data_IF_323841261871
#
_entry.id   IF_323841261871
#
_cell.length_a   1.000
_cell.length_b   1.000
_cell.length_c   1.000
_cell.angle_alpha   90.00
_cell.angle_beta   90.00
_cell.angle_gamma   90.00
#
_symmetry.space_group_name_H-M   'P 1'
#
loop_
_entity.id
_entity.type
_entity.pdbx_description
1 polymer ?
#
# COMPACT_ATOMS: atom_id res chain seq x y z
N UNK A 1 -21.38 2.41 -38.27
CA UNK A 1 -22.16 2.82 -36.99
C UNK A 1 -22.49 2.05 -35.93
N UNK A 2 -21.39 2.09 -35.24
CA UNK A 2 -21.53 1.55 -33.72
C UNK A 2 -21.23 2.30 -32.56
N UNK A 3 -21.22 3.78 -32.74
CA UNK A 3 -20.67 5.21 -31.80
C UNK A 3 -21.11 4.94 -30.72
N UNK A 4 -22.32 3.95 -29.92
CA UNK A 4 -23.12 4.40 -28.93
C UNK A 4 -23.69 3.83 -27.79
N UNK A 5 -23.08 2.79 -27.26
CA UNK A 5 -22.94 1.71 -26.18
C UNK A 5 -22.25 2.22 -25.38
N UNK A 6 -21.39 3.09 -24.92
CA UNK A 6 -20.39 3.58 -24.04
C UNK A 6 -20.27 4.73 -23.07
N UNK A 7 -21.30 5.12 -23.40
CA UNK A 7 -21.48 6.61 -22.31
C UNK A 7 -22.20 6.46 -21.43
N UNK A 8 -21.00 6.73 -20.52
CA UNK A 8 -21.59 7.01 -19.13
C UNK A 8 -22.89 8.14 -18.85
N UNK A 9 -24.06 8.05 -18.49
CA UNK A 9 -24.87 9.06 -18.03
C UNK A 9 -24.42 10.11 -16.89
N UNK A 10 -24.70 11.14 -17.16
CA UNK A 10 -24.62 11.76 -15.97
C UNK A 10 -24.42 11.72 -14.44
N UNK A 11 -25.50 10.96 -14.31
CA UNK A 11 -25.87 10.17 -13.04
C UNK A 11 -25.14 9.36 -12.53
N UNK A 12 -24.59 8.02 -13.38
CA UNK A 12 -23.90 7.53 -13.47
C UNK A 12 -22.40 7.65 -12.98
N UNK A 13 -22.06 8.88 -13.91
CA UNK A 13 -20.78 9.88 -13.76
C UNK A 13 -20.52 10.33 -12.50
N UNK A 14 -21.69 10.93 -12.24
CA UNK A 14 -21.74 11.19 -10.41
C UNK A 14 -21.59 10.44 -9.31
N UNK A 15 -22.51 9.29 -9.68
CA UNK A 15 -22.85 7.82 -8.44
C UNK A 15 -20.64 7.00 -8.44
N UNK A 16 -20.23 7.05 -10.00
CA UNK A 16 -18.77 6.74 -9.85
C UNK A 16 -18.03 7.63 -9.18
N UNK A 17 -17.96 8.86 -9.24
CA UNK A 17 -17.29 9.95 -7.97
C UNK A 17 -17.81 9.76 -6.99
N UNK A 18 -18.90 9.35 -6.47
CA UNK A 18 -19.27 9.85 -5.11
C UNK A 18 -18.63 8.54 -4.41
N UNK A 19 -18.74 7.33 -5.36
CA UNK A 19 -18.58 5.43 -5.17
C UNK A 19 -17.06 5.95 -4.60
N UNK A 20 -15.82 6.91 -5.55
CA UNK A 20 -14.48 6.85 -5.50
C UNK A 20 -14.64 7.54 -3.93
N UNK A 21 -15.05 8.72 -3.87
CA UNK A 21 -14.91 9.18 -2.79
C UNK A 21 -15.08 8.85 -1.14
N UNK A 22 -16.14 8.19 -1.72
CA UNK A 22 -16.71 7.44 -0.25
C UNK A 22 -15.87 6.42 -0.16
N UNK A 23 -15.45 5.52 -1.19
CA UNK A 23 -14.39 4.24 -0.59
C UNK A 23 -12.52 4.32 -0.63
N UNK A 24 -12.54 5.76 -1.12
CA UNK A 24 -10.64 6.15 -0.31
C UNK A 24 -11.18 6.96 1.19
N UNK A 25 -12.79 7.58 1.15
CA UNK A 25 -12.81 7.73 2.99
C UNK A 25 -12.71 6.85 3.86
N UNK A 26 -13.25 5.73 3.27
CA UNK A 26 -12.97 4.47 4.43
C UNK A 26 -12.09 3.76 4.28
N UNK A 27 -11.21 3.72 3.32
CA UNK A 27 -9.85 3.36 3.32
C UNK A 27 -8.55 4.18 3.61
N UNK A 28 -8.24 4.45 2.19
CA UNK A 28 -6.74 5.35 2.32
C UNK A 28 -7.15 6.90 2.60
N UNK A 29 -8.07 7.54 2.51
CA UNK A 29 -8.56 9.22 2.49
C UNK A 29 -8.28 9.75 3.66
N UNK A 30 -8.89 8.66 4.95
CA UNK A 30 -8.87 9.19 5.92
C UNK A 30 -7.38 8.83 6.39
N UNK A 31 -6.46 7.95 5.78
CA UNK A 31 -5.07 7.66 6.09
C UNK A 31 -4.07 8.88 5.58
N UNK A 32 -4.72 9.25 4.47
CA UNK A 32 -3.57 9.75 3.75
C UNK A 32 -3.54 11.73 4.76
N UNK A 33 -5.19 11.76 5.39
CA UNK A 33 -5.08 12.89 6.22
C UNK A 33 -3.99 12.69 7.10
N UNK A 34 -4.69 12.01 8.06
CA UNK A 34 -3.85 11.86 8.89
C UNK A 34 -2.67 11.49 8.94
N UNK A 35 -1.95 11.24 8.14
CA UNK A 35 -0.51 10.67 7.69
C UNK A 35 0.14 12.49 7.27
N UNK A 36 -0.83 13.09 7.23
CA UNK A 36 -0.29 14.78 6.56
C UNK A 36 0.00 15.51 8.41
N UNK A 37 -1.13 15.09 8.89
CA UNK A 37 -0.70 15.53 10.35
C UNK A 37 -0.15 15.40 10.86
N UNK A 38 0.11 13.96 11.30
CA UNK A 38 1.66 13.42 11.86
C UNK A 38 2.85 13.75 11.42
N UNK A 39 3.10 13.86 10.17
CA UNK A 39 4.21 14.63 9.71
C UNK A 39 4.13 16.43 9.85
N UNK A 40 3.42 16.85 9.74
CA UNK A 40 3.22 18.12 10.33
C UNK A 40 3.38 18.34 11.96
N UNK A 41 3.03 17.48 12.70
CA UNK A 41 3.57 17.75 14.34
C UNK A 41 4.93 16.83 14.00
N UNK A 42 5.26 15.99 13.55
CA UNK A 42 6.69 15.65 13.51
C UNK A 42 7.51 16.64 13.11
N UNK A 43 7.33 17.40 12.15
CA UNK A 43 8.31 18.60 11.63
C UNK A 43 8.11 19.41 12.79
N UNK A 44 7.28 20.01 13.35
CA UNK A 44 7.35 21.00 14.35
C UNK A 44 8.04 20.44 15.51
N UNK A 45 8.20 19.02 16.06
CA UNK A 45 8.83 18.76 17.34
C UNK A 45 10.06 18.25 17.01
N UNK A 46 10.44 18.22 15.47
CA UNK A 46 11.97 17.49 15.65
C UNK A 46 12.00 16.42 14.92
N UNK A 47 11.96 16.43 13.34
CA UNK A 47 11.82 15.32 12.91
C UNK A 47 12.91 13.82 13.24
N UNK A 48 13.84 14.63 13.27
CA UNK A 48 15.05 13.65 13.33
C UNK A 48 14.67 12.84 15.12
N UNK A 49 13.90 13.63 15.81
CA UNK A 49 13.63 13.05 16.60
C UNK A 49 12.55 11.79 17.22
N UNK A 50 12.08 11.66 16.47
CA UNK A 50 11.01 10.57 16.72
C UNK A 50 11.09 9.66 15.83
N UNK A 51 10.08 8.75 16.18
CA UNK A 51 10.03 6.78 15.92
C UNK A 51 9.05 6.65 15.77
N UNK A 52 8.63 5.84 14.57
CA UNK A 52 7.44 5.45 14.20
C UNK A 52 7.22 3.71 13.88
N UNK A 53 6.25 3.25 15.00
CA UNK A 53 6.42 1.72 14.81
C UNK A 53 5.58 1.85 13.64
N UNK A 54 5.68 0.67 12.48
CA UNK A 54 5.18 0.58 11.54
C UNK A 54 4.08 -0.63 12.25
N UNK A 55 4.51 -2.02 13.16
CA UNK A 55 3.64 -2.86 13.58
C UNK A 55 3.85 -2.52 15.26
N UNK A 56 3.49 -1.47 16.02
CA UNK A 56 3.16 -1.71 17.10
C UNK A 56 2.73 -2.71 17.97
N UNK A 57 3.05 -2.79 19.56
CA UNK A 57 2.61 -3.82 20.54
C UNK A 57 1.03 -2.71 20.89
N UNK A 58 -0.24 -3.74 20.72
CA UNK A 58 -1.21 -3.00 21.06
C UNK A 58 -1.87 -3.16 22.27
N UNK A 59 -1.77 -4.44 22.78
CA UNK A 59 -1.91 -4.44 24.29
C UNK A 59 -0.33 -5.48 25.11
N UNK A 60 -0.75 -5.11 26.43
CA UNK A 60 0.50 -6.27 27.03
C UNK A 60 -0.43 -6.95 26.97
N UNK A 61 -1.46 -7.44 26.51
CA UNK A 61 -1.85 -8.93 26.83
C UNK A 61 -1.61 -10.13 25.42
N UNK A 62 -0.67 -10.91 25.51
CA UNK A 62 -0.27 -11.69 24.40
C UNK A 62 -1.31 -12.12 23.53
N UNK A 63 -2.30 -12.47 24.10
CA UNK A 63 -3.31 -13.19 23.12
C UNK A 63 -4.57 -12.37 22.32
N UNK A 64 -4.51 -10.99 23.32
CA UNK A 64 -5.60 -10.38 22.90
C UNK A 64 -4.65 -8.71 22.06
N UNK A 65 -2.78 -9.12 22.19
CA UNK A 65 -2.18 -8.51 20.92
C UNK A 65 -2.14 -9.09 19.69
N UNK A 66 -2.46 -10.78 19.71
CA UNK A 66 -2.80 -11.59 18.66
C UNK A 66 -3.96 -11.23 17.99
N UNK A 67 -4.99 -10.83 18.54
CA UNK A 67 -6.80 -10.84 18.37
C UNK A 67 -6.72 -9.53 17.71
N UNK A 68 -5.98 -8.47 18.07
CA UNK A 68 -6.19 -6.72 17.43
C UNK A 68 -5.55 -6.48 16.28
N UNK A 69 -4.09 -7.77 15.78
CA UNK A 69 -3.31 -7.68 15.10
C UNK A 69 -4.13 -8.33 13.78
N UNK A 70 -4.58 -9.57 13.99
CA UNK A 70 -5.83 -9.86 13.12
C UNK A 70 -6.87 -9.54 12.82
N UNK A 71 -7.48 -8.53 13.86
CA UNK A 71 -8.60 -7.86 13.15
C UNK A 71 -8.02 -6.34 12.46
N UNK A 72 -6.60 -6.24 12.33
CA UNK A 72 -6.11 -5.49 11.37
C UNK A 72 -5.66 -5.88 9.91
N UNK A 73 -5.61 -7.10 10.35
CA UNK A 73 -5.22 -7.67 8.65
C UNK A 73 -6.59 -8.59 8.15
N UNK A 74 -7.54 -8.39 9.08
CA UNK A 74 -8.84 -8.33 8.62
C UNK A 74 -9.27 -6.93 7.75
N UNK A 75 -9.29 -6.23 8.59
CA UNK A 75 -9.69 -4.99 8.05
C UNK A 75 -8.89 -4.71 6.55
N UNK A 76 -7.53 -4.47 6.20
CA UNK A 76 -7.11 -4.40 5.45
C UNK A 76 -7.68 -5.76 3.99
N UNK A 77 -7.81 -6.81 4.82
CA UNK A 77 -8.14 -7.73 3.64
C UNK A 77 -9.60 -7.45 3.43
N UNK A 78 -10.74 -6.91 3.66
CA UNK A 78 -12.13 -6.52 3.80
C UNK A 78 -12.47 -4.97 2.74
N UNK A 79 -11.27 -4.19 3.39
CA UNK A 79 -10.81 -3.12 2.08
C UNK A 79 -10.36 -3.84 0.78
N UNK A 80 -9.59 -4.64 0.80
CA UNK A 80 -9.78 -4.63 -0.95
C UNK A 80 -10.84 -5.53 -1.56
N UNK A 81 -11.32 -6.68 -0.43
CA UNK A 81 -12.62 -7.26 -1.13
C UNK A 81 -13.95 -6.38 -1.15
N UNK A 82 -14.13 -5.47 -0.50
CA UNK A 82 -14.95 -4.19 -0.98
C UNK A 82 -14.80 -3.74 -2.20
N UNK A 83 -13.39 -3.00 -2.05
CA UNK A 83 -12.81 -2.42 -4.33
C UNK A 83 -13.28 -3.91 -5.01
N UNK A 84 -13.03 -4.84 -4.71
CA UNK A 84 -13.38 -6.21 -5.86
C UNK A 84 -14.78 -6.48 -5.88
N UNK A 85 -15.42 -6.47 -4.58
CA UNK A 85 -17.26 -6.61 -4.94
C UNK A 85 -17.84 -5.26 -5.53
N UNK A 86 -17.29 -3.94 -5.70
CA UNK A 86 -17.81 -2.99 -6.14
C UNK A 86 -17.66 -2.85 -7.64
N UNK A 87 -16.20 -3.33 -7.52
CA UNK A 87 -16.04 -3.83 -9.53
C UNK A 87 -16.87 -4.37 -9.79
N UNK A 88 -17.12 -5.90 -9.30
CA UNK A 88 -18.05 -7.07 -9.47
C UNK A 88 -19.27 -6.30 -9.96
N UNK A 89 -19.41 -5.66 -8.81
CA UNK A 89 -20.87 -5.25 -9.11
C UNK A 89 -21.18 -4.30 -10.13
N UNK A 90 -20.74 -4.21 -10.66
CA UNK A 90 -20.22 -2.74 -11.46
C UNK A 90 -20.21 -2.94 -12.91
N UNK A 91 -20.49 -5.06 -13.32
CA UNK A 91 -19.98 -5.68 -14.24
C UNK A 91 -18.48 -6.15 -14.56
N UNK A 92 -17.62 -5.84 -14.18
CA UNK A 92 -16.20 -6.31 -14.02
C UNK A 92 -15.70 -7.60 -13.84
N UNK A 93 -15.44 -8.24 -14.52
CA UNK A 93 -14.93 -9.45 -14.49
C UNK A 93 -13.43 -9.50 -14.03
N UNK A 94 -13.17 -10.59 -12.70
CA UNK A 94 -12.00 -10.48 -11.48
C UNK A 94 -11.07 -10.60 -12.45
N UNK A 95 -10.76 -11.15 -13.60
CA UNK A 95 -9.48 -11.27 -14.67
C UNK A 95 -9.06 -9.78 -15.41
N UNK A 96 -10.18 -9.23 -15.25
CA UNK A 96 -10.38 -7.94 -16.33
C UNK A 96 -9.41 -7.12 -15.56
N UNK A 97 -9.58 -6.88 -14.42
CA UNK A 97 -9.43 -5.89 -12.96
C UNK A 97 -7.82 -6.61 -12.39
N UNK A 98 -7.32 -7.75 -13.15
CA UNK A 98 -5.86 -8.36 -13.15
C UNK A 98 -6.14 -9.28 -11.98
N UNK A 99 -7.09 -9.82 -11.51
CA UNK A 99 -7.17 -10.19 -10.42
C UNK A 99 -7.53 -12.21 -10.92
N UNK A 100 -6.83 -12.70 -12.04
CA UNK A 100 -7.43 -14.16 -12.65
C UNK A 100 -6.50 -14.53 -11.88
N UNK A 101 -6.67 -15.94 -12.63
CA UNK A 101 -5.55 -17.28 -11.88
C UNK A 101 -4.40 -16.68 -11.60
N UNK A 102 -3.33 -16.23 -10.73
CA UNK A 102 -1.45 -16.44 -10.75
C UNK A 102 -1.64 -17.24 -11.70
N UNK A 103 -0.26 -16.84 -12.29
CA UNK A 103 0.58 -17.61 -12.68
C UNK A 103 2.31 -17.56 -12.31
N UNK A 104 2.92 -18.62 -12.24
CA UNK A 104 4.02 -18.95 -11.38
C UNK A 104 5.26 -17.37 -12.35
N UNK A 105 5.53 -17.52 -13.55
CA UNK A 105 6.13 -16.50 -14.32
C UNK A 105 6.34 -15.42 -14.14
N UNK A 106 5.19 -14.97 -14.68
CA UNK A 106 4.75 -13.36 -14.76
C UNK A 106 4.25 -13.05 -13.44
N UNK A 107 3.58 -13.09 -12.65
CA UNK A 107 3.08 -12.49 -11.16
C UNK A 107 3.96 -13.20 -9.99
N UNK A 108 4.77 -14.23 -10.03
CA UNK A 108 5.92 -14.77 -9.22
C UNK A 108 7.37 -13.85 -8.88
N UNK A 109 7.96 -14.71 -10.51
CA UNK A 109 9.00 -13.86 -10.88
C UNK A 109 9.09 -12.78 -11.26
N UNK A 110 8.05 -12.09 -11.82
CA UNK A 110 7.83 -10.35 -12.18
C UNK A 110 7.42 -9.89 -10.38
N UNK A 111 6.85 -10.25 -9.72
CA UNK A 111 6.55 -9.56 -8.36
C UNK A 111 8.07 -9.42 -7.56
N UNK A 112 8.96 -10.75 -7.43
CA UNK A 112 10.34 -11.05 -7.23
C UNK A 112 10.87 -9.24 -7.82
N UNK A 113 10.77 -9.39 -8.85
CA UNK A 113 11.91 -8.71 -9.76
C UNK A 113 11.34 -7.14 -9.40
N UNK A 114 10.17 -6.84 -9.24
CA UNK A 114 9.89 -5.69 -8.95
C UNK A 114 9.97 -5.00 -7.47
N UNK A 115 10.13 -6.24 -6.32
CA UNK A 115 10.56 -6.28 -5.06
C UNK A 115 11.71 -5.50 -4.79
N UNK A 116 12.44 -6.37 -6.09
CA UNK A 116 13.73 -5.99 -5.59
C UNK A 116 14.68 -4.62 -6.51
N UNK A 117 13.79 -4.10 -7.68
CA UNK A 117 13.80 -3.54 -8.27
C UNK A 117 13.26 -1.79 -7.22
N UNK A 118 12.16 -1.85 -6.13
CA UNK A 118 11.91 -0.78 -6.01
C UNK A 118 12.75 -1.10 -4.30
N UNK A 119 12.67 -2.17 -3.51
CA UNK A 119 12.80 -2.20 -2.28
C UNK A 119 14.79 -1.99 -2.00
N UNK A 120 15.52 -2.34 -2.94
CA UNK A 120 16.62 -2.76 -2.92
C UNK A 120 17.65 -0.96 -2.87
N UNK A 121 17.16 -0.02 -3.76
CA UNK A 121 17.04 1.25 -3.94
C UNK A 121 16.15 1.74 -2.67
N UNK A 122 15.06 1.81 -2.64
CA UNK A 122 14.31 1.95 -0.86
C UNK A 122 14.95 1.95 -0.06
N UNK A 123 15.89 1.34 0.34
CA UNK A 123 16.40 0.52 1.96
C UNK A 123 17.63 1.55 1.30
N UNK A 124 18.74 1.59 0.56
CA UNK A 124 19.81 2.72 0.25
C UNK A 124 19.06 4.34 0.74
N UNK A 125 18.12 4.46 -0.14
CA UNK A 125 17.46 5.93 0.42
C UNK A 125 17.27 5.90 1.43
N UNK A 126 16.47 5.13 2.06
CA UNK A 126 16.25 5.41 3.61
C UNK A 126 17.09 5.23 4.52
N UNK A 127 18.10 4.54 4.11
CA UNK A 127 19.86 4.86 4.78
C UNK A 127 20.19 6.45 4.64
N UNK A 128 20.82 6.83 3.61
CA UNK A 128 20.83 8.00 3.13
C UNK A 128 20.51 9.27 3.78
N UNK A 129 18.90 8.78 3.72
CA UNK A 129 17.80 9.95 3.95
C UNK A 129 17.49 10.07 6.20
N UNK A 130 17.90 8.99 6.45
CA UNK A 130 18.19 8.93 7.63
C UNK A 130 19.75 9.52 8.21
N UNK A 131 20.43 9.07 7.57
CA UNK A 131 22.13 10.13 7.57
C UNK A 131 21.97 11.67 7.93
N UNK A 132 21.05 12.05 6.66
CA UNK A 132 20.37 13.40 6.73
C UNK A 132 19.67 14.07 7.61
N UNK A 133 18.71 13.66 8.20
CA UNK A 133 17.66 14.05 9.25
C UNK A 133 16.91 13.91 8.76
N UNK A 134 16.46 13.68 7.51
CA UNK A 134 15.67 14.00 6.37
C UNK A 134 14.26 12.67 6.85
N UNK A 135 14.33 12.32 7.93
CA UNK A 135 13.42 11.31 8.01
C UNK A 135 13.20 11.12 9.36
N UNK A 136 12.34 10.30 10.36
CA UNK A 136 12.08 10.04 11.69
C UNK A 136 12.58 8.50 11.39
N UNK A 137 13.21 8.06 12.39
CA UNK A 137 13.72 6.70 12.70
C UNK A 137 12.23 5.82 12.58
N UNK A 138 12.67 4.92 11.80
CA UNK A 138 11.34 3.59 11.35
C UNK A 138 11.38 2.76 11.86
N UNK A 139 10.63 2.36 12.89
CA UNK A 139 11.00 1.05 14.21
C UNK A 139 9.73 0.00 13.06
N UNK A 140 10.04 -0.79 11.94
CA UNK A 140 9.02 -1.77 11.33
C UNK A 140 8.61 -2.55 12.21
N UNK A 141 8.57 -3.49 13.55
CA UNK A 141 7.98 -3.93 13.72
C UNK A 141 8.50 -3.95 15.46
N UNK A 142 7.74 -3.74 16.53
CA UNK A 142 8.93 -3.77 18.09
C UNK A 142 8.98 -5.28 18.06
N UNK A 143 10.10 -5.20 19.27
CA UNK A 143 10.73 -6.28 19.46
C UNK A 143 10.79 -6.78 20.56
N UNK A 144 9.14 -8.01 20.90
CA UNK A 144 8.88 -8.51 21.57
C UNK A 144 8.77 -9.85 21.35
N UNK A 145 9.09 -11.02 22.35
CA UNK A 145 9.21 -12.44 21.95
C UNK A 145 7.83 -13.18 22.02
N UNK A 146 7.30 -13.57 20.74
CA UNK A 146 6.47 -13.94 20.50
C UNK A 146 5.87 -15.17 19.39
N UNK A 147 5.56 -16.05 19.56
CA UNK A 147 5.09 -17.13 18.75
C UNK A 147 4.49 -16.89 17.15
N UNK A 148 3.63 -16.10 17.78
CA UNK A 148 2.29 -15.86 16.48
C UNK A 148 3.44 -14.56 15.46
N UNK A 149 4.22 -13.71 16.07
CA UNK A 149 4.79 -12.63 15.49
C UNK A 149 5.17 -12.52 14.11
N UNK A 150 5.87 -13.55 13.78
CA UNK A 150 6.28 -13.41 12.15
C UNK A 150 5.54 -14.04 11.39
N UNK A 151 4.73 -15.25 11.85
CA UNK A 151 3.48 -15.85 10.90
C UNK A 151 2.08 -14.21 10.80
N UNK A 152 2.29 -13.69 12.08
CA UNK A 152 1.41 -12.11 11.15
C UNK A 152 1.58 -11.60 10.89
N UNK A 153 3.52 -11.29 10.87
CA UNK A 153 3.94 -9.88 10.44
C UNK A 153 3.95 -10.32 8.75
N UNK A 154 4.10 -11.58 7.99
CA UNK A 154 3.79 -12.17 6.83
C UNK A 154 2.35 -12.10 6.13
N UNK A 155 1.19 -12.37 7.18
CA UNK A 155 -0.10 -11.95 6.82
C UNK A 155 -0.59 -10.37 6.72
N UNK A 156 0.37 -9.47 7.72
CA UNK A 156 0.21 -8.42 7.46
C UNK A 156 0.79 -7.61 6.21
N UNK A 157 1.42 -8.39 6.30
CA UNK A 157 2.80 -8.10 4.60
C UNK A 157 1.62 -8.37 3.57
N UNK A 158 1.08 -9.16 3.21
CA UNK A 158 0.03 -9.85 2.19
C UNK A 158 -0.99 -8.91 2.37
N UNK A 159 -1.91 -8.34 3.30
CA UNK A 159 -2.71 -8.01 3.64
C UNK A 159 -2.72 -6.43 3.30
N UNK A 160 -1.75 -5.91 3.44
CA UNK A 160 -1.25 -3.97 2.84
C UNK A 160 -1.01 -4.42 1.61
N UNK A 161 -0.14 -5.03 0.77
CA UNK A 161 -0.28 -5.47 -0.24
C UNK A 161 -1.60 -6.05 -0.99
N UNK A 162 -1.91 -6.56 -0.80
CA UNK A 162 -3.82 -7.22 -1.23
C UNK A 162 -4.59 -5.42 -1.00
N UNK A 163 -4.33 -4.86 -0.01
CA UNK A 163 -5.36 -3.51 0.07
C UNK A 163 -5.19 -2.76 -0.61
N UNK A 164 -3.60 -1.83 -0.63
CA UNK A 164 -3.26 -0.77 -1.70
C UNK A 164 -2.94 -1.33 -2.46
N UNK A 165 -2.94 -2.54 -2.86
CA UNK A 165 -2.73 -2.70 -5.06
C UNK A 165 -4.13 -2.94 -5.51
N UNK A 166 -4.68 -3.42 -4.59
CA UNK A 166 -6.33 -3.69 -4.93
C UNK A 166 -7.37 -2.28 -4.85
N UNK A 167 -6.75 -1.71 -4.30
CA UNK A 167 -7.80 0.18 -3.96
C UNK A 167 -7.27 0.97 -4.74
N UNK A 168 -6.06 1.42 -4.49
CA UNK A 168 -5.23 2.05 -5.10
C UNK A 168 -4.41 2.55 -6.49
N UNK A 169 -4.35 1.04 -7.03
CA UNK A 169 -4.05 0.66 -8.23
C UNK A 169 -5.12 0.51 -8.97
N UNK A 170 -5.88 -1.16 -8.45
CA UNK A 170 -6.79 -1.78 -9.51
C UNK A 170 -8.45 -0.88 -9.14
N UNK A 171 -8.99 -0.67 -8.11
CA UNK A 171 -9.66 0.04 -8.62
C UNK A 171 -9.79 1.60 -8.72
N UNK A 172 -8.92 2.36 -8.49
CA UNK A 172 -9.08 3.52 -8.25
C UNK A 172 -8.79 4.00 -10.17
N UNK A 173 -7.65 3.70 -10.26
CA UNK A 173 -7.05 3.69 -12.31
C UNK A 173 -8.38 3.33 -12.30
N UNK A 174 -8.47 1.85 -12.22
CA UNK A 174 -10.39 1.19 -12.98
C UNK A 174 -11.49 2.55 -13.26
N UNK A 175 -11.64 3.30 -12.11
CA UNK A 175 -12.43 4.18 -11.92
C UNK A 175 -12.60 5.41 -12.21
N UNK A 176 -11.38 6.00 -12.47
CA UNK A 176 -10.69 7.25 -13.23
C UNK A 176 -11.01 6.63 -14.35
N UNK A 177 -10.43 6.48 -15.28
CA UNK A 177 -10.80 5.76 -16.18
C UNK A 177 -12.20 5.37 -17.17
N UNK A 178 -12.91 4.11 -16.15
CA UNK A 178 -14.19 5.19 -16.58
C UNK A 178 -14.56 6.61 -16.55
N UNK A 179 -14.17 7.59 -15.93
CA UNK A 179 -14.69 8.84 -15.37
C UNK A 179 -14.06 9.81 -16.83
N UNK A 180 -13.08 8.66 -17.60
CA UNK A 180 -12.31 9.56 -18.71
C UNK A 180 -10.98 10.22 -18.02
N UNK A 181 -10.62 9.80 -17.22
CA UNK A 181 -9.08 10.91 -17.21
C UNK A 181 -8.39 9.87 -17.69
N UNK A 182 -7.24 10.44 -17.82
CA UNK A 182 -6.34 10.04 -19.08
C UNK A 182 -5.75 9.15 -18.28
N UNK A 183 -4.62 7.88 -18.68
CA UNK A 183 -4.56 6.82 -18.20
C UNK A 183 -3.20 7.35 -17.07
N UNK A 184 -2.34 8.48 -17.67
CA UNK A 184 -1.13 8.86 -17.10
C UNK A 184 -1.49 9.51 -16.21
N UNK A 185 -2.62 10.37 -16.11
CA UNK A 185 -3.07 11.18 -15.24
C UNK A 185 -3.50 10.65 -13.80
N UNK A 186 -4.43 9.12 -14.23
CA UNK A 186 -5.18 7.87 -13.49
C UNK A 186 -3.84 7.54 -12.69
N UNK A 187 -2.68 7.58 -13.49
CA UNK A 187 -1.43 6.26 -12.60
C UNK A 187 -1.31 7.73 -11.70
N UNK A 188 -1.01 9.36 -11.99
CA UNK A 188 -0.25 9.98 -11.22
C UNK A 188 -1.07 9.98 -10.06
N UNK A 189 -2.31 10.87 -9.80
CA UNK A 189 -3.28 10.38 -9.33
C UNK A 189 -2.97 9.53 -8.28
N UNK A 190 -3.24 8.62 -8.74
CA UNK A 190 -3.00 6.91 -7.66
C UNK A 190 -1.57 7.10 -6.91
N UNK A 191 -0.82 7.14 -7.66
CA UNK A 191 0.71 7.45 -6.98
C UNK A 191 0.53 8.68 -6.11
N UNK A 192 -0.11 9.71 -6.10
CA UNK A 192 0.32 10.86 -5.06
C UNK A 192 -0.63 10.45 -4.09
N UNK A 193 -1.55 9.85 -4.18
CA UNK A 193 -2.43 9.11 -2.88
C UNK A 193 -1.56 8.40 -1.83
N UNK A 194 -0.90 7.24 -2.62
CA UNK A 194 0.07 6.68 -2.04
C UNK A 194 1.13 7.26 -1.05
N UNK A 195 1.56 8.12 -2.28
CA UNK A 195 3.09 9.26 -1.59
C UNK A 195 1.99 9.86 -0.39
N UNK A 196 1.12 10.28 -0.12
CA UNK A 196 0.43 10.87 0.98
C UNK A 196 -0.07 9.93 1.71
N UNK A 197 -0.60 9.03 1.96
CA UNK A 197 -0.55 8.26 2.98
C UNK A 197 0.49 7.50 3.89
N UNK A 198 1.41 7.50 3.34
CA UNK A 198 3.29 7.03 4.05
C UNK A 198 3.66 8.53 4.25
N UNK A 199 3.21 9.80 4.31
CA UNK A 199 4.14 10.74 4.80
C UNK A 199 4.03 10.68 6.32
N UNK A 200 3.45 10.00 6.69
CA UNK A 200 3.10 9.82 8.50
C UNK A 200 4.85 8.76 8.83
N UNK A 201 5.58 8.57 8.04
CA UNK A 201 7.23 7.98 8.30
C UNK A 201 8.02 8.68 7.75
N UNK A 202 7.57 10.17 7.45
CA UNK A 202 8.58 11.31 6.65
C UNK A 202 8.61 11.34 5.41
N UNK A 203 9.23 12.61 4.78
CA UNK A 203 9.00 12.83 3.29
C UNK A 203 10.00 11.83 2.48
N UNK A 204 11.05 10.99 3.32
CA UNK A 204 11.47 10.07 1.73
C UNK A 204 10.34 8.73 1.57
N UNK A 205 9.90 8.53 2.96
CA UNK A 205 8.78 7.30 2.63
C UNK A 205 7.91 7.58 1.84
N UNK A 206 7.16 9.06 1.99
CA UNK A 206 6.28 9.53 1.04
C UNK A 206 6.80 9.75 -0.31
N UNK A 207 8.17 9.96 -0.49
CA UNK A 207 7.94 10.35 -1.77
C UNK A 207 8.39 8.91 -2.53
N UNK A 208 9.40 7.83 -1.77
CA UNK A 208 9.61 6.33 -2.30
C UNK A 208 7.97 5.63 -2.70
N UNK A 209 7.17 5.84 -1.79
CA UNK A 209 5.91 5.56 -2.30
C UNK A 209 5.27 5.88 -3.44
N UNK A 210 5.17 8.19 -4.15
CA UNK A 210 5.02 8.18 -4.67
C UNK A 210 5.74 7.35 -6.16
N UNK A 211 7.29 7.33 -6.30
CA UNK A 211 7.90 6.50 -7.04
C UNK A 211 7.33 4.69 -7.42
N UNK A 212 7.19 4.11 -6.12
CA UNK A 212 6.47 2.82 -6.25
C UNK A 212 5.12 2.97 -6.95
N UNK A 213 4.15 3.55 -6.63
CA UNK A 213 3.02 4.08 -7.14
C UNK A 213 3.21 3.97 -8.64
N UNK A 214 4.00 4.72 -8.95
CA UNK A 214 4.42 5.17 -10.39
C UNK A 214 4.62 3.95 -11.63
N UNK A 215 5.32 3.22 -10.71
CA UNK A 215 6.28 2.31 -11.27
C UNK A 215 5.10 1.17 -11.07
N UNK A 216 4.46 0.56 -10.24
CA UNK A 216 3.30 0.12 -10.36
C UNK A 216 1.84 0.38 -11.25
N UNK A 217 1.65 1.58 -11.17
CA UNK A 217 0.57 2.30 -12.04
C UNK A 217 0.94 1.90 -13.67
N UNK A 218 2.23 1.90 -14.00
CA UNK A 218 2.77 1.62 -14.94
C UNK A 218 2.30 0.29 -15.46
N UNK A 219 3.19 -0.64 -14.37
CA UNK A 219 3.20 -2.17 -14.86
C UNK A 219 1.42 -2.54 -14.89
N UNK A 220 0.70 -2.07 -14.33
CA UNK A 220 -0.67 -2.34 -14.35
C UNK A 220 -1.08 -2.05 -15.63
N UNK A 221 -1.22 -1.06 -16.05
CA UNK A 221 -1.45 -0.14 -17.24
C UNK A 221 -1.19 -1.01 -18.71
N UNK A 222 0.45 -1.38 -18.35
CA UNK A 222 0.69 -2.24 -19.43
C UNK A 222 0.30 -3.52 -19.24
N UNK A 223 -0.15 -4.43 -18.59
CA UNK A 223 -0.06 -5.60 -18.06
C UNK A 223 -1.52 -6.02 -17.86
N UNK A 224 -2.28 -4.88 -17.19
CA UNK A 224 -3.29 -5.51 -16.58
C UNK A 224 -3.66 -6.83 -15.67
N UNK A 225 -2.57 -7.03 -14.73
CA UNK A 225 -1.97 -7.89 -14.14
C UNK A 225 -1.90 -6.55 -11.94
N UNK A 226 -2.19 -7.37 -10.90
CA UNK A 226 -2.25 -7.01 -9.98
C UNK A 226 -1.71 -7.81 -9.32
N UNK A 227 -1.99 -9.41 -9.35
CA UNK A 227 -1.20 -9.84 -9.24
C UNK A 227 0.59 -10.13 -8.63
N UNK A 228 1.27 -9.62 -9.52
CA UNK A 228 2.62 -9.29 -9.35
C UNK A 228 3.04 -8.02 -8.60
N UNK A 229 2.27 -6.82 -8.77
CA UNK A 229 2.33 -5.69 -8.04
C UNK A 229 2.32 -6.13 -6.24
N UNK A 230 1.00 -6.88 -6.05
CA UNK A 230 0.58 -7.72 -4.48
C UNK A 230 1.42 -8.49 -4.13
N UNK A 231 2.32 -8.97 -4.86
CA UNK A 231 3.50 -9.88 -4.26
C UNK A 231 4.23 -9.11 -4.26
N UNK A 232 4.89 -8.18 -5.07
CA UNK A 232 6.00 -7.08 -4.75
C UNK A 232 5.87 -6.73 -3.55
N UNK A 233 4.46 -5.88 -3.62
CA UNK A 233 4.00 -5.23 -2.15
C UNK A 233 4.50 -6.14 -0.77
N UNK A 234 3.98 -7.45 -1.09
CA UNK A 234 3.80 -8.25 0.40
C UNK A 234 5.40 -8.79 0.46
N UNK A 235 6.44 -8.42 -0.40
CA UNK A 235 7.69 -9.01 0.06
C UNK A 235 8.28 -7.81 0.30
N UNK A 236 8.87 -6.53 -0.15
CA UNK A 236 9.07 -5.36 0.37
C UNK A 236 8.64 -5.63 1.53
N UNK A 237 6.93 -5.35 2.22
CA UNK A 237 6.87 -5.58 3.36
C UNK A 237 7.33 -6.59 4.48
N UNK A 238 7.13 -7.76 4.28
CA UNK A 238 8.08 -9.15 4.62
C UNK A 238 9.42 -9.08 4.90
N UNK A 239 10.40 -8.41 3.58
CA UNK A 239 11.43 -8.23 4.06
C UNK A 239 11.83 -7.03 5.35
N UNK A 240 11.07 -5.99 4.77
CA UNK A 240 10.91 -4.49 6.07
C UNK A 240 10.31 -5.25 7.53
N UNK A 241 9.73 -5.76 7.76
CA UNK A 241 8.79 -6.30 9.22
C UNK A 241 9.80 -7.70 9.53
N UNK A 242 9.95 -8.18 9.07
CA UNK A 242 10.56 -9.76 9.51
C UNK A 242 11.87 -9.55 9.57
N UNK A 243 12.68 -9.19 8.01
CA UNK A 243 14.05 -8.92 8.16
C UNK A 243 14.96 -8.27 9.69
N UNK A 244 13.84 -6.67 9.70
CA UNK A 244 14.33 -6.18 11.03
C UNK A 244 13.87 -6.55 12.06
N UNK A 245 13.25 -7.87 11.85
CA UNK A 245 12.65 -8.59 13.22
C UNK A 245 14.09 -9.51 13.84
N UNK A 246 14.64 -10.03 12.53
CA UNK A 246 15.63 -10.57 13.03
C UNK A 246 16.64 -10.58 12.60
N UNK A 247 17.17 -9.35 12.36
CA UNK A 247 18.53 -8.95 12.23
C UNK A 247 18.51 -7.46 13.46
N UNK A 248 17.73 -6.91 13.60
CA UNK A 248 18.03 -5.66 14.98
C UNK A 248 18.64 -6.28 16.12
N UNK A 249 18.62 -7.65 16.45
CA UNK A 249 19.60 -8.20 17.68
C UNK A 249 20.77 -8.51 17.95
N UNK A 250 20.94 -8.27 16.45
CA UNK A 250 22.60 -9.11 15.89
C UNK A 250 23.21 -7.86 15.02
N UNK A 251 22.51 -6.59 14.43
CA UNK A 251 22.88 -5.35 13.75
C UNK A 251 22.99 -4.60 14.67
N UNK A 252 23.99 -3.56 15.23
CA UNK A 252 23.55 -2.66 16.02
C UNK A 252 23.35 -1.25 15.61
N UNK A 253 23.72 -1.79 14.39
CA UNK A 253 23.22 -0.09 12.94
C UNK A 253 21.75 -0.04 13.06
N UNK A 254 21.17 -0.70 12.79
CA UNK A 254 19.35 -1.27 12.91
C UNK A 254 18.60 -0.77 14.07
N UNK A 255 19.18 -0.43 14.91
CA UNK A 255 18.26 0.55 16.05
C UNK A 255 19.24 2.15 15.99
#
# INVERSE_FOLDING_TARGET
MTGARDELTDRQRRALRVEVAVVLAVTFGLSAYSALLNLTESVLLGLSGQVVALNPRRSPFDLIDLGLNLAWVFQLSAWGGLAVYLLWRSGFVLETIGLGRPRWRPDVLGGLGLAALIGVPGLALYQIARLLGMNADVEPAELYDTWWRIPVLLLTSLANGWAEEVVVVGFLVTRLRQLRVSPASAVIVSSVLRGLYHLYQGFGAGLGNLAMGLVFGYVYLRTGRLWPLIIAHAVIDAVAFVGYTLAAGHLGWLR
#
